data_IF_094730255490
#
_entry.id   IF_094730255490
#
_cell.length_a   1.000
_cell.length_b   1.000
_cell.length_c   1.000
_cell.angle_alpha   90.00
_cell.angle_beta   90.00
_cell.angle_gamma   90.00
#
_symmetry.space_group_name_H-M   'P 1'
#
loop_
_entity.id
_entity.type
_entity.pdbx_description
1 polymer ?
#
# COMPACT_ATOMS: atom_id res chain seq x y z
N UNK A 1 -20.59 -10.47 17.07
CA UNK A 1 -20.42 -9.54 15.73
C UNK A 1 -21.45 -9.28 14.97
N UNK A 2 -22.26 -7.88 14.67
CA UNK A 2 -22.86 -7.16 14.61
C UNK A 2 -22.92 -7.16 12.49
N UNK A 3 -23.79 -8.34 11.85
CA UNK A 3 -23.66 -8.55 10.46
C UNK A 3 -23.70 -7.16 9.64
N UNK A 4 -24.31 -6.11 10.11
CA UNK A 4 -24.68 -4.90 9.84
C UNK A 4 -23.65 -4.13 9.62
N UNK A 5 -22.78 -3.84 11.14
CA UNK A 5 -21.59 -3.36 10.82
C UNK A 5 -20.53 -3.56 9.95
N UNK A 6 -20.28 -5.07 9.67
CA UNK A 6 -19.24 -5.76 9.15
C UNK A 6 -19.74 -5.56 7.52
N UNK A 7 -21.03 -5.37 7.16
CA UNK A 7 -21.79 -4.73 5.95
C UNK A 7 -21.14 -3.80 5.67
N UNK A 8 -21.70 -2.56 6.29
CA UNK A 8 -21.19 -1.22 6.34
C UNK A 8 -19.38 -0.56 6.03
N UNK A 9 -18.89 -1.40 6.97
CA UNK A 9 -17.24 -1.43 6.95
C UNK A 9 -16.59 -1.88 5.76
N UNK A 10 -17.21 -3.24 5.09
CA UNK A 10 -16.70 -3.35 3.92
C UNK A 10 -17.32 -2.63 2.17
N UNK A 11 -18.43 -1.94 2.71
CA UNK A 11 -19.39 -0.69 1.38
C UNK A 11 -17.86 0.01 1.69
N UNK A 12 -17.53 0.71 3.01
CA UNK A 12 -16.90 1.82 3.30
C UNK A 12 -15.20 1.66 2.71
N UNK A 13 -14.84 0.57 2.54
CA UNK A 13 -13.86 0.47 1.77
C UNK A 13 -13.43 0.41 0.61
N UNK A 14 -14.92 -0.27 -0.34
CA UNK A 14 -14.83 -0.68 -1.10
C UNK A 14 -14.89 1.37 -1.77
N UNK A 15 -15.44 1.86 -1.55
CA UNK A 15 -15.84 3.11 -1.86
C UNK A 15 -14.94 4.39 -1.39
N UNK A 16 -13.41 3.38 -0.50
CA UNK A 16 -12.61 4.59 -0.34
C UNK A 16 -11.82 3.48 -1.58
N UNK A 17 -11.37 2.50 -1.67
CA UNK A 17 -10.67 2.35 -2.96
C UNK A 17 -11.02 3.30 -4.33
N UNK A 18 -12.20 2.93 -4.54
CA UNK A 18 -12.85 3.81 -5.91
C UNK A 18 -12.48 4.95 -6.24
N UNK A 19 -11.91 5.48 -4.55
CA UNK A 19 -11.88 6.81 -4.80
C UNK A 19 -10.32 6.72 -4.83
N UNK A 20 -9.75 5.89 -4.42
CA UNK A 20 -8.12 5.78 -4.55
C UNK A 20 -7.40 5.60 -5.76
N UNK A 21 -8.69 5.20 -6.81
CA UNK A 21 -8.32 4.47 -7.87
C UNK A 21 -8.38 6.05 -8.81
N UNK A 22 -9.95 6.47 -8.88
CA UNK A 22 -10.04 7.75 -9.68
C UNK A 22 -8.79 9.10 -9.19
N UNK A 23 -8.28 9.26 -7.86
CA UNK A 23 -6.87 10.11 -7.81
C UNK A 23 -5.70 9.19 -8.18
N UNK A 24 -5.81 8.13 -8.50
CA UNK A 24 -4.40 7.55 -8.93
C UNK A 24 -3.61 7.20 -8.13
N UNK A 25 -3.93 7.26 -6.62
CA UNK A 25 -2.76 7.29 -5.54
C UNK A 25 -2.19 5.44 -5.71
N UNK A 26 -2.36 4.48 -6.70
CA UNK A 26 -1.93 3.04 -6.86
C UNK A 26 -1.80 2.56 -5.63
N UNK A 27 -3.03 3.00 -4.80
CA UNK A 27 -2.64 1.79 -3.11
C UNK A 27 -3.35 0.27 -3.69
N UNK A 28 -3.27 -0.56 -3.60
CA UNK A 28 -4.26 -1.74 -3.14
C UNK A 28 -5.05 -2.05 -2.12
N UNK A 29 -6.09 -2.51 -2.41
CA UNK A 29 -7.08 -2.80 -1.72
C UNK A 29 -6.62 -3.52 -0.25
N UNK A 30 -5.34 -4.00 -0.11
CA UNK A 30 -5.14 -4.50 1.32
C UNK A 30 -4.59 -3.45 1.48
N UNK A 31 -3.61 -3.15 1.07
CA UNK A 31 -2.76 -1.78 1.85
C UNK A 31 -3.48 -0.22 2.36
N UNK A 32 -4.64 -0.29 1.81
CA UNK A 32 -5.92 0.96 2.08
C UNK A 32 -6.34 0.54 3.58
N UNK A 33 -6.86 -0.92 2.93
CA UNK A 33 -7.71 -1.16 4.81
C UNK A 33 -6.68 -1.16 5.97
N UNK A 34 -5.17 -1.39 5.17
CA UNK A 34 -4.60 -1.57 6.66
C UNK A 34 -4.35 0.05 7.03
N UNK A 35 -4.23 0.71 5.91
CA UNK A 35 -4.26 2.39 6.23
C UNK A 35 -5.30 2.84 7.23
N UNK A 36 -6.51 2.52 6.72
CA UNK A 36 -7.40 3.00 7.09
C UNK A 36 -7.75 2.46 8.61
N UNK A 37 -7.40 1.35 9.25
CA UNK A 37 -7.10 0.61 10.68
C UNK A 37 -6.11 0.99 11.32
N UNK A 38 -4.98 1.50 10.71
CA UNK A 38 -4.14 2.19 11.31
C UNK A 38 -4.44 3.93 11.61
N UNK A 39 -5.18 4.79 10.67
CA UNK A 39 -5.99 5.63 11.03
C UNK A 39 -7.05 5.51 12.02
N UNK A 40 -7.43 4.29 12.27
CA UNK A 40 -8.85 4.29 13.23
C UNK A 40 -8.07 3.90 14.84
N UNK A 41 -6.52 3.71 14.63
CA UNK A 41 -5.79 3.99 16.01
C UNK A 41 -5.70 5.43 16.25
N UNK A 42 -5.90 5.95 15.61
CA UNK A 42 -5.33 7.39 15.56
C UNK A 42 -4.15 8.03 14.74
N UNK A 43 -3.61 7.19 14.27
CA UNK A 43 -2.19 7.74 13.28
C UNK A 43 -2.32 8.80 12.44
N UNK A 44 -1.67 9.97 12.48
CA UNK A 44 -1.80 10.79 11.21
C UNK A 44 -1.95 10.37 9.95
N UNK A 45 -3.15 10.54 8.76
CA UNK A 45 -2.58 9.81 7.45
C UNK A 45 -1.78 10.72 6.82
N UNK A 46 -0.79 11.73 7.19
CA UNK A 46 0.03 12.36 6.75
C UNK A 46 1.08 11.79 6.65
N UNK A 47 1.36 11.67 8.30
CA UNK A 47 2.79 10.22 8.35
C UNK A 47 2.67 9.28 7.76
N UNK A 48 1.50 8.82 7.87
CA UNK A 48 1.19 7.29 7.01
C UNK A 48 1.79 7.31 5.44
N UNK A 49 1.19 8.61 4.96
CA UNK A 49 1.33 8.72 3.39
C UNK A 49 2.52 9.00 3.16
N UNK A 50 3.59 9.60 3.98
CA UNK A 50 4.77 9.58 3.94
C UNK A 50 5.78 8.29 3.93
N UNK A 51 5.30 7.29 4.64
CA UNK A 51 5.77 6.09 5.18
C UNK A 51 5.36 5.56 3.70
N UNK A 52 4.27 5.24 3.70
CA UNK A 52 4.43 4.69 2.26
C UNK A 52 4.56 4.83 0.89
N UNK A 53 4.96 6.32 0.75
CA UNK A 53 5.56 6.53 -0.36
C UNK A 53 7.40 6.27 -0.31
N UNK A 54 7.64 6.32 0.60
CA UNK A 54 9.33 6.03 1.00
C UNK A 54 9.16 4.42 0.82
N UNK A 55 8.70 3.52 1.50
CA UNK A 55 8.70 1.91 1.30
C UNK A 55 7.93 1.82 -0.13
N UNK A 56 7.55 2.45 -0.98
CA UNK A 56 7.47 2.64 -2.44
C UNK A 56 8.59 2.67 -3.46
N UNK A 57 9.49 3.77 -2.64
CA UNK A 57 10.23 3.96 -3.61
C UNK A 57 11.74 3.44 -3.45
N UNK A 58 11.76 2.55 -2.20
CA UNK A 58 12.67 1.06 -1.71
C UNK A 58 12.23 -0.26 -2.98
N UNK A 59 12.33 0.09 -4.57
CA UNK A 59 11.61 -1.44 -4.73
C UNK A 59 13.43 -2.42 -5.17
N UNK A 60 13.34 -2.89 -4.31
CA UNK A 60 14.20 -4.03 -4.18
C UNK A 60 15.52 -3.77 -4.06
N UNK A 61 16.54 -3.46 -3.40
CA UNK A 61 17.97 -3.84 -3.07
C UNK A 61 18.15 -5.25 -3.75
N UNK A 62 18.03 -5.63 -4.49
CA UNK A 62 18.96 -6.88 -5.06
C UNK A 62 20.29 -6.25 -5.51
N UNK A 63 21.02 -7.29 -4.99
CA UNK A 63 22.59 -6.58 -5.69
C UNK A 63 22.27 -6.68 -7.37
N UNK A 64 23.33 -5.52 -7.59
CA UNK A 64 23.61 -5.69 -9.21
C UNK A 64 24.24 -7.50 -9.47
N UNK A 65 23.84 -8.43 -9.85
CA UNK A 65 24.88 -9.95 -10.49
C UNK A 65 25.44 -9.44 -11.39
N UNK A 66 26.73 -9.13 -10.74
CA UNK A 66 28.10 -9.18 -11.67
C UNK A 66 27.64 -10.05 -12.80
N UNK A 67 28.24 -9.27 -14.23
CA UNK A 67 27.83 -10.30 -15.44
C UNK A 67 28.90 -11.03 -15.45
N UNK A 68 28.64 -12.49 -15.52
CA UNK A 68 29.65 -13.44 -15.99
C UNK A 68 31.19 -12.63 -16.61
N UNK A 69 32.36 -13.19 -15.77
CA UNK A 69 33.40 -12.77 -16.95
C UNK A 69 33.66 -13.80 -17.96
N UNK A 70 33.35 -12.78 -19.15
CA UNK A 70 33.66 -13.32 -20.50
C UNK A 70 35.24 -14.21 -20.42
N UNK A 71 34.82 -15.39 -20.75
CA UNK A 71 36.00 -16.00 -21.11
C UNK A 71 36.63 -16.15 -22.34
N UNK A 72 37.07 -15.15 -22.97
CA UNK A 72 38.01 -15.03 -24.08
C UNK A 72 39.62 -15.61 -23.40
N UNK A 73 39.94 -16.20 -24.53
CA UNK A 73 39.83 -17.00 -25.71
C UNK A 73 39.78 -18.35 -25.98
#
# INVERSE_FOLDING_TARGET
MDPEAARTARESLDLAFQMSIILDTGLDRHTLSVLIALCDLGLNPEALAAVVKELRTEPSSSPPVLPPPSSFP
#
